data_IF_859315728274
#
_entry.id   IF_859315728274
#
_cell.length_a   1.000
_cell.length_b   1.000
_cell.length_c   1.000
_cell.angle_alpha   90.00
_cell.angle_beta   90.00
_cell.angle_gamma   90.00
#
_symmetry.space_group_name_H-M   'P 1'
#
loop_
_entity.id
_entity.type
_entity.pdbx_description
1 polymer ?
#
# COMPACT_ATOMS: atom_id res chain seq x y z
N UNK A 1 28.40 25.43 -21.48
CA UNK A 1 28.77 26.73 -22.60
C UNK A 1 27.73 27.07 -21.51
N UNK A 2 28.07 28.69 -21.41
CA UNK A 2 26.76 29.91 -20.53
C UNK A 2 26.30 30.85 -21.10
N UNK A 3 24.73 30.25 -20.98
CA UNK A 3 23.22 31.21 -21.54
C UNK A 3 22.68 31.76 -19.89
N UNK A 4 23.51 32.56 -18.92
CA UNK A 4 22.60 32.58 -17.95
C UNK A 4 22.40 33.95 -18.09
N UNK A 5 20.84 34.09 -17.84
CA UNK A 5 20.35 35.59 -17.50
C UNK A 5 19.75 36.14 -18.93
N UNK A 6 19.55 35.18 -20.08
CA UNK A 6 19.09 35.68 -20.91
C UNK A 6 17.94 35.06 -21.91
N UNK A 7 17.62 36.39 -22.56
CA UNK A 7 16.48 36.24 -23.70
C UNK A 7 16.87 35.56 -25.03
N UNK A 8 16.17 34.13 -25.04
CA UNK A 8 16.83 33.55 -26.44
C UNK A 8 15.06 34.20 -27.18
N UNK A 9 15.41 34.43 -28.35
CA UNK A 9 14.29 35.05 -29.40
C UNK A 9 14.33 34.10 -30.72
N UNK A 10 13.04 33.52 -31.21
CA UNK A 10 12.86 32.10 -32.00
C UNK A 10 13.48 31.57 -31.43
N UNK A 11 12.94 30.23 -31.97
CA UNK A 11 13.15 28.67 -32.07
C UNK A 11 14.64 28.37 -31.63
N UNK A 12 14.75 27.48 -30.44
CA UNK A 12 16.17 27.08 -30.11
C UNK A 12 16.16 25.71 -30.57
N UNK A 13 17.05 24.47 -31.27
CA UNK A 13 16.92 23.46 -31.71
C UNK A 13 18.75 22.99 -31.66
N UNK A 14 19.06 22.16 -30.54
CA UNK A 14 19.64 21.36 -30.77
C UNK A 14 19.33 19.76 -30.78
N UNK A 15 18.43 19.62 -30.91
CA UNK A 15 17.78 18.34 -32.07
C UNK A 15 19.15 17.16 -31.75
N UNK A 16 19.13 16.13 -31.30
CA UNK A 16 19.91 14.74 -31.99
C UNK A 16 21.36 15.32 -31.93
N UNK A 17 21.74 16.52 -30.70
CA UNK A 17 23.26 16.66 -30.47
C UNK A 17 23.75 15.95 -29.37
N UNK A 18 25.14 15.68 -29.59
CA UNK A 18 26.11 14.94 -28.52
C UNK A 18 26.86 16.85 -27.57
N UNK A 19 26.45 16.71 -26.52
CA UNK A 19 27.33 18.18 -25.97
C UNK A 19 27.96 17.55 -24.45
N UNK A 20 29.23 17.62 -24.81
CA UNK A 20 30.47 16.94 -24.16
C UNK A 20 30.01 17.72 -22.70
N UNK A 21 30.18 19.18 -22.87
CA UNK A 21 30.90 20.04 -21.58
C UNK A 21 29.38 20.51 -20.79
N UNK A 22 29.36 20.92 -19.51
CA UNK A 22 28.12 21.47 -19.35
C UNK A 22 27.61 22.25 -19.92
N UNK A 23 26.34 22.72 -19.44
CA UNK A 23 25.64 23.40 -20.35
C UNK A 23 24.81 24.36 -18.94
N UNK A 24 24.46 25.90 -19.30
CA UNK A 24 23.92 26.33 -18.48
C UNK A 24 23.06 27.25 -18.75
N UNK A 25 21.37 27.23 -18.60
CA UNK A 25 20.87 28.29 -18.94
C UNK A 25 19.70 28.94 -17.52
N UNK A 26 20.48 29.39 -16.99
CA UNK A 26 19.89 29.58 -15.32
C UNK A 26 19.76 30.88 -15.76
N UNK A 27 17.90 31.17 -15.13
CA UNK A 27 17.27 32.36 -15.05
C UNK A 27 17.43 32.79 -17.18
N UNK A 28 17.49 31.79 -18.24
CA UNK A 28 16.73 32.11 -19.35
C UNK A 28 15.15 31.97 -19.83
N UNK A 29 15.38 32.88 -20.59
CA UNK A 29 13.69 33.31 -20.96
C UNK A 29 13.74 32.61 -22.45
N UNK A 30 12.72 31.52 -23.18
CA UNK A 30 13.08 30.80 -24.53
C UNK A 30 11.29 31.94 -24.59
N UNK A 31 11.33 32.12 -25.29
CA UNK A 31 10.14 33.24 -26.03
C UNK A 31 9.81 32.14 -26.75
N UNK A 32 9.82 31.52 -27.83
CA UNK A 32 9.54 30.56 -28.43
C UNK A 32 10.23 29.37 -28.25
N UNK A 33 9.59 28.02 -29.26
CA UNK A 33 9.85 26.79 -28.94
C UNK A 33 11.08 26.46 -28.69
N UNK A 34 11.38 25.34 -27.85
CA UNK A 34 12.64 24.62 -27.58
C UNK A 34 12.82 22.94 -27.83
N UNK A 35 13.64 22.41 -28.76
CA UNK A 35 13.66 21.43 -29.28
C UNK A 35 15.04 20.78 -29.01
N UNK A 36 14.97 20.01 -27.24
CA UNK A 36 16.39 19.22 -27.37
C UNK A 36 16.02 18.07 -27.35
N UNK A 37 15.41 17.73 -27.92
CA UNK A 37 14.70 16.03 -28.54
C UNK A 37 16.02 15.14 -29.07
N UNK A 38 16.00 13.83 -28.16
CA UNK A 38 17.42 12.71 -29.00
C UNK A 38 18.18 13.82 -28.71
N UNK A 39 18.87 14.69 -27.74
CA UNK A 39 20.12 15.17 -27.25
C UNK A 39 20.96 14.36 -25.78
N UNK A 40 22.16 14.72 -26.19
CA UNK A 40 22.64 13.83 -25.31
C UNK A 40 23.66 14.66 -24.11
N UNK A 41 23.10 14.97 -23.24
CA UNK A 41 24.37 15.84 -22.49
C UNK A 41 25.38 15.11 -21.09
N UNK A 42 26.18 14.79 -21.80
CA UNK A 42 27.36 14.33 -20.85
C UNK A 42 27.90 14.82 -19.91
N UNK A 43 27.64 15.98 -19.48
CA UNK A 43 28.11 17.13 -18.43
C UNK A 43 26.59 17.66 -18.53
N UNK A 44 27.16 18.33 -16.94
CA UNK A 44 25.78 18.89 -16.31
C UNK A 44 24.81 20.02 -16.89
N UNK A 45 23.61 19.99 -16.84
CA UNK A 45 22.70 20.82 -17.34
C UNK A 45 21.99 21.44 -16.33
N UNK A 46 21.92 22.44 -16.77
CA UNK A 46 20.58 23.87 -15.74
C UNK A 46 19.78 24.40 -16.14
N UNK A 47 19.02 24.79 -16.02
CA UNK A 47 17.37 25.31 -16.64
C UNK A 47 16.89 25.96 -15.29
N UNK A 48 18.07 26.03 -14.08
CA UNK A 48 17.21 26.92 -12.85
C UNK A 48 16.93 28.24 -13.40
N UNK A 49 15.06 28.52 -12.72
CA UNK A 49 14.76 29.78 -13.04
C UNK A 49 14.49 30.44 -14.15
N UNK A 50 14.60 29.28 -15.35
CA UNK A 50 13.97 29.37 -16.22
C UNK A 50 12.61 29.23 -16.83
N UNK A 51 12.40 30.56 -17.92
CA UNK A 51 11.27 30.48 -18.26
C UNK A 51 10.96 29.89 -19.45
N UNK A 52 10.05 29.20 -19.90
CA UNK A 52 9.41 28.24 -21.37
C UNK A 52 8.28 28.90 -21.86
N UNK A 53 8.08 29.92 -22.77
CA UNK A 53 6.84 30.60 -23.38
C UNK A 53 6.11 29.38 -24.27
N UNK A 54 6.75 28.31 -24.75
CA UNK A 54 6.05 27.61 -25.71
C UNK A 54 6.35 25.95 -25.40
N UNK A 55 6.26 25.18 -26.50
CA UNK A 55 6.41 24.00 -25.83
C UNK A 55 8.42 23.76 -25.53
N UNK A 56 8.29 22.80 -24.76
CA UNK A 56 9.75 22.35 -24.17
C UNK A 56 10.22 21.11 -24.66
N UNK A 57 10.56 20.56 -25.73
CA UNK A 57 10.44 19.41 -26.08
C UNK A 57 12.36 18.49 -25.85
N UNK A 58 12.30 17.73 -24.58
CA UNK A 58 13.39 16.88 -24.28
C UNK A 58 13.04 15.52 -24.45
N UNK A 59 11.83 14.79 -25.43
CA UNK A 59 11.50 13.55 -25.45
C UNK A 59 12.91 13.18 -26.08
N UNK A 60 13.09 11.52 -25.63
CA UNK A 60 14.54 10.83 -25.76
C UNK A 60 15.81 11.55 -25.43
N UNK A 61 15.59 12.48 -25.09
CA UNK A 61 17.28 13.19 -24.37
C UNK A 61 17.64 12.48 -23.32
N UNK A 62 19.17 12.09 -22.94
CA UNK A 62 19.84 11.55 -21.96
C UNK A 62 20.62 12.88 -21.26
N UNK A 63 20.51 12.42 -20.04
CA UNK A 63 21.15 13.39 -19.31
C UNK A 63 22.47 12.93 -17.91
N UNK A 64 23.31 12.89 -18.41
CA UNK A 64 24.46 11.70 -18.13
C UNK A 64 24.72 12.28 -16.78
N UNK A 65 25.24 13.71 -16.96
CA UNK A 65 25.42 14.48 -15.45
C UNK A 65 23.89 14.76 -14.86
N UNK A 66 24.02 15.90 -13.71
CA UNK A 66 22.87 16.62 -13.15
C UNK A 66 21.80 17.27 -14.20
N UNK A 67 20.83 16.83 -13.77
CA UNK A 67 19.68 17.49 -14.56
C UNK A 67 18.98 18.51 -13.50
N UNK A 68 18.97 20.16 -13.64
CA UNK A 68 18.41 20.75 -12.82
C UNK A 68 17.17 21.67 -13.68
N UNK A 69 16.22 21.59 -13.19
CA UNK A 69 15.60 22.31 -13.60
C UNK A 69 14.54 23.06 -12.50
N UNK A 70 15.25 22.95 -11.66
CA UNK A 70 14.12 23.80 -9.63
C UNK A 70 14.07 25.31 -10.16
N UNK A 71 12.86 25.76 -9.65
CA UNK A 71 12.16 26.79 -9.88
C UNK A 71 12.17 27.47 -11.26
N UNK A 72 11.75 26.44 -12.60
CA UNK A 72 11.27 26.98 -13.53
C UNK A 72 9.79 27.10 -14.04
N UNK A 73 9.61 27.53 -15.00
CA UNK A 73 8.16 27.58 -15.63
C UNK A 73 8.48 27.30 -16.75
N UNK A 74 7.43 26.48 -16.62
CA UNK A 74 6.93 25.63 -18.29
C UNK A 74 5.29 26.57 -18.73
N UNK A 75 5.13 27.44 -19.38
CA UNK A 75 3.84 28.22 -19.49
C UNK A 75 3.27 27.58 -20.46
N UNK A 76 3.63 26.70 -21.04
CA UNK A 76 3.11 25.59 -22.46
C UNK A 76 3.18 23.89 -22.29
N UNK A 77 3.54 23.38 -22.86
CA UNK A 77 3.59 22.05 -22.67
C UNK A 77 4.80 21.69 -22.46
N UNK A 78 4.96 21.03 -22.01
CA UNK A 78 7.07 19.89 -21.40
C UNK A 78 6.88 18.89 -21.52
N UNK A 79 7.90 18.26 -22.26
CA UNK A 79 8.01 17.00 -23.14
C UNK A 79 9.60 16.28 -22.23
N UNK A 80 9.08 15.41 -21.46
CA UNK A 80 10.17 14.56 -21.30
C UNK A 80 10.42 12.96 -21.70
N UNK A 81 9.24 12.47 -22.16
CA UNK A 81 8.60 11.77 -22.72
C UNK A 81 9.88 10.31 -23.22
N UNK A 82 9.80 9.42 -22.77
CA UNK A 82 11.06 8.52 -23.35
C UNK A 82 12.46 9.05 -22.67
N UNK A 83 12.74 10.06 -22.03
CA UNK A 83 13.99 10.66 -21.67
C UNK A 83 14.52 9.56 -20.68
N UNK A 84 15.97 9.90 -20.33
CA UNK A 84 16.95 9.11 -19.78
C UNK A 84 17.60 9.70 -18.66
N UNK A 85 17.30 10.19 -17.30
CA UNK A 85 18.43 10.79 -16.55
C UNK A 85 18.89 10.01 -15.65
N UNK A 86 20.29 10.13 -16.17
CA UNK A 86 21.32 9.44 -15.48
C UNK A 86 21.86 9.76 -14.32
N UNK A 87 22.22 10.84 -14.22
CA UNK A 87 22.32 11.32 -12.89
C UNK A 87 20.80 12.41 -12.26
N UNK A 88 21.15 12.65 -11.14
CA UNK A 88 20.13 12.95 -10.25
C UNK A 88 19.37 14.44 -11.20
N UNK A 89 18.23 14.42 -10.93
CA UNK A 89 17.28 15.34 -11.82
C UNK A 89 16.46 16.03 -10.26
N UNK A 90 16.08 17.41 -10.72
CA UNK A 90 15.62 17.89 -9.84
C UNK A 90 14.55 19.05 -10.60
N UNK A 91 12.95 18.95 -10.62
CA UNK A 91 12.32 19.66 -10.78
C UNK A 91 12.04 21.33 -9.94
N UNK A 92 12.47 20.48 -8.16
CA UNK A 92 11.86 21.40 -7.11
C UNK A 92 11.41 22.95 -7.46
N UNK A 93 10.18 22.94 -7.02
CA UNK A 93 9.68 24.69 -6.97
C UNK A 93 9.28 24.63 -8.26
N UNK A 94 9.19 24.07 -9.40
CA UNK A 94 9.48 24.39 -10.97
C UNK A 94 7.25 24.89 -10.98
N UNK A 95 6.82 25.57 -11.96
CA UNK A 95 5.34 25.68 -12.10
C UNK A 95 4.89 25.05 -13.56
N UNK A 96 4.52 24.19 -13.79
CA UNK A 96 3.57 23.70 -15.31
C UNK A 96 2.59 24.09 -15.50
N UNK A 97 2.22 25.02 -16.32
CA UNK A 97 1.27 25.58 -16.77
C UNK A 97 0.34 24.67 -17.84
N UNK A 98 1.24 23.85 -18.48
CA UNK A 98 1.37 23.36 -19.32
C UNK A 98 1.06 21.93 -19.28
N UNK A 99 0.76 21.06 -20.04
CA UNK A 99 0.53 19.46 -19.54
C UNK A 99 2.30 18.94 -19.12
N UNK A 100 2.51 18.56 -18.71
CA UNK A 100 3.67 17.78 -17.86
C UNK A 100 3.78 16.27 -18.69
N UNK A 101 4.48 15.81 -19.95
CA UNK A 101 4.90 14.64 -20.28
C UNK A 101 5.87 13.86 -20.01
N UNK A 102 6.04 12.48 -18.67
CA UNK A 102 7.17 12.19 -18.30
C UNK A 102 6.81 10.38 -18.90
N UNK A 103 6.17 9.95 -19.50
CA UNK A 103 5.73 8.76 -20.10
C UNK A 103 6.78 7.47 -20.53
N UNK A 104 7.41 7.11 -19.83
CA UNK A 104 8.51 5.85 -20.39
C UNK A 104 9.59 6.26 -20.25
N UNK A 105 9.96 7.37 -19.41
CA UNK A 105 11.42 8.27 -18.56
C UNK A 105 11.49 7.15 -17.72
N UNK A 106 13.47 7.54 -17.41
CA UNK A 106 13.64 6.66 -16.97
C UNK A 106 14.65 7.25 -16.09
N UNK A 107 14.56 7.57 -14.04
CA UNK A 107 15.18 8.20 -13.74
C UNK A 107 16.26 7.19 -12.57
N UNK A 108 17.47 7.27 -13.53
CA UNK A 108 18.88 6.64 -12.68
C UNK A 108 19.53 7.34 -11.76
N UNK A 109 19.04 8.27 -11.70
CA UNK A 109 19.64 9.18 -10.34
C UNK A 109 18.55 9.51 -9.75
N UNK A 110 18.56 10.09 -8.05
CA UNK A 110 17.27 10.60 -7.87
C UNK A 110 16.05 11.91 -8.46
N UNK A 111 15.01 11.18 -8.45
CA UNK A 111 14.12 12.60 -8.73
C UNK A 111 13.31 13.30 -7.83
N UNK A 112 13.57 14.71 -7.95
CA UNK A 112 13.23 15.53 -7.13
C UNK A 112 12.18 16.22 -7.59
N UNK A 113 10.76 16.24 -7.31
CA UNK A 113 9.54 17.02 -7.61
C UNK A 113 9.03 17.53 -6.24
N UNK A 114 9.78 18.26 -5.29
CA UNK A 114 9.60 19.02 -4.56
C UNK A 114 8.70 20.56 -4.63
N UNK A 115 7.60 20.58 -4.02
CA UNK A 115 7.24 22.04 -3.89
C UNK A 115 6.13 22.27 -5.33
N UNK A 116 6.12 21.21 -6.36
CA UNK A 116 6.24 21.67 -7.74
C UNK A 116 4.28 21.82 -7.79
N UNK A 117 4.36 22.62 -9.16
CA UNK A 117 2.97 23.17 -9.19
C UNK A 117 2.67 22.44 -10.82
N UNK A 118 1.61 21.35 -10.92
CA UNK A 118 1.09 21.01 -11.99
C UNK A 118 -0.22 21.54 -12.44
N UNK A 119 -0.47 22.69 -13.18
CA UNK A 119 -1.75 22.94 -13.41
C UNK A 119 -2.63 22.23 -14.73
N UNK A 120 -2.36 21.35 -15.15
CA UNK A 120 -3.02 20.40 -16.27
C UNK A 120 -2.29 19.03 -15.90
N UNK A 121 -2.86 17.88 -16.51
CA UNK A 121 -2.76 16.77 -16.57
C UNK A 121 -1.14 16.23 -16.34
N UNK A 122 -0.59 15.21 -15.70
CA UNK A 122 0.59 14.46 -15.25
C UNK A 122 0.57 13.57 -15.71
N UNK A 123 2.16 13.17 -16.76
CA UNK A 123 1.79 11.82 -17.00
C UNK A 123 2.71 11.34 -16.58
N UNK A 124 3.15 9.89 -15.76
CA UNK A 124 4.32 9.31 -15.34
C UNK A 124 3.85 7.87 -15.85
N UNK A 125 3.10 7.53 -16.91
CA UNK A 125 3.16 6.25 -17.23
C UNK A 125 4.41 5.62 -17.39
N UNK A 126 4.05 4.07 -17.48
CA UNK A 126 5.47 3.06 -17.51
C UNK A 126 7.14 4.10 -17.30
N UNK A 127 7.22 4.99 -16.43
CA UNK A 127 8.70 4.99 -15.48
C UNK A 127 8.57 4.20 -15.25
N UNK A 128 9.95 4.40 -15.21
CA UNK A 128 11.05 4.09 -13.89
C UNK A 128 12.02 4.72 -13.02
N UNK A 129 11.63 4.45 -11.83
CA UNK A 129 12.49 5.58 -10.98
C UNK A 129 13.54 4.18 -9.73
N UNK A 130 14.62 4.15 -10.48
CA UNK A 130 15.56 3.27 -10.45
C UNK A 130 16.72 4.13 -8.66
N UNK A 131 16.25 4.98 -8.28
CA UNK A 131 16.68 5.83 -6.73
C UNK A 131 15.39 6.33 -6.40
N UNK A 132 15.68 7.28 -5.55
CA UNK A 132 14.54 7.47 -4.38
C UNK A 132 13.93 8.60 -5.95
N UNK A 133 12.76 8.88 -5.15
CA UNK A 133 11.36 9.62 -5.97
C UNK A 133 10.33 10.46 -5.35
N UNK A 134 10.66 11.48 -4.90
CA UNK A 134 10.30 12.73 -4.36
C UNK A 134 8.79 13.66 -4.94
N UNK A 135 7.66 13.54 -4.60
CA UNK A 135 6.82 14.23 -5.00
C UNK A 135 6.47 15.39 -3.55
N UNK A 136 6.83 15.65 -2.81
CA UNK A 136 6.62 15.97 -1.59
C UNK A 136 6.42 17.63 -1.83
N UNK A 137 4.99 17.78 -0.50
CA UNK A 137 4.52 19.27 -1.22
C UNK A 137 3.95 19.67 -2.70
N UNK A 138 4.01 18.86 -3.62
CA UNK A 138 3.87 19.14 -5.14
C UNK A 138 2.32 19.14 -4.86
N UNK A 139 1.67 20.06 -5.80
CA UNK A 139 0.23 20.23 -6.22
C UNK A 139 0.26 19.91 -7.82
N UNK A 140 -0.89 19.02 -7.99
CA UNK A 140 -1.78 18.22 -9.03
C UNK A 140 -2.95 19.09 -9.22
N UNK A 141 -3.82 19.81 -10.06
CA UNK A 141 -4.48 20.12 -10.08
C UNK A 141 -5.51 19.39 -10.90
N UNK A 142 -4.89 18.58 -11.86
CA UNK A 142 -5.79 17.58 -12.52
C UNK A 142 -5.12 16.54 -12.12
N UNK A 143 -5.44 15.06 -13.60
CA UNK A 143 -4.85 13.95 -12.93
C UNK A 143 -3.44 13.76 -12.97
N UNK A 144 -3.41 13.15 -11.87
CA UNK A 144 -1.82 12.59 -12.03
C UNK A 144 -1.61 11.09 -11.71
N UNK A 145 -0.59 10.73 -13.16
CA UNK A 145 -1.20 9.06 -14.04
C UNK A 145 0.42 8.73 -13.56
N UNK A 146 0.34 7.66 -12.90
CA UNK A 146 1.28 6.29 -12.69
C UNK A 146 0.83 5.19 -12.71
N UNK A 147 0.21 4.81 -13.61
CA UNK A 147 -0.06 3.91 -14.70
C UNK A 147 1.40 2.92 -15.16
N UNK A 148 1.52 1.41 -14.49
CA UNK A 148 2.98 1.13 -14.68
C UNK A 148 4.02 1.22 -14.05
N UNK A 149 4.25 2.62 -13.77
CA UNK A 149 5.25 3.25 -13.04
C UNK A 149 5.90 2.23 -11.91
N UNK A 150 7.55 1.84 -12.47
CA UNK A 150 8.15 1.04 -11.49
C UNK A 150 9.25 2.39 -10.62
N UNK A 151 8.98 1.54 -9.07
CA UNK A 151 9.77 2.26 -7.97
C UNK A 151 10.69 1.18 -7.29
N UNK A 152 11.94 1.28 -7.78
CA UNK A 152 13.19 0.29 -7.14
C UNK A 152 13.93 0.69 -5.74
N UNK A 153 13.27 2.19 -5.41
CA UNK A 153 13.26 2.63 -4.23
C UNK A 153 12.54 3.27 -3.45
N UNK A 154 12.67 4.44 -2.80
CA UNK A 154 11.25 4.82 -2.13
C UNK A 154 10.75 5.95 -2.48
N UNK A 155 9.66 6.05 -2.77
CA UNK A 155 8.86 6.63 -2.87
C UNK A 155 8.03 7.80 -2.02
N UNK A 156 8.23 9.00 -2.26
CA UNK A 156 7.75 10.23 -0.60
C UNK A 156 6.73 11.08 -1.64
N UNK A 157 5.26 10.71 -1.30
CA UNK A 157 4.47 11.47 -1.15
C UNK A 157 3.82 12.54 -0.44
N UNK A 158 4.88 13.22 0.93
CA UNK A 158 4.42 13.68 1.81
C UNK A 158 3.89 14.79 1.58
N UNK A 159 2.20 14.84 2.39
CA UNK A 159 1.44 16.37 1.37
C UNK A 159 2.02 16.98 0.03
N UNK A 160 1.51 15.63 -0.84
CA UNK A 160 1.58 15.97 -1.89
C UNK A 160 -0.05 15.68 -1.94
N UNK A 161 -0.82 16.99 -2.70
CA UNK A 161 -1.98 17.18 -3.38
C UNK A 161 -2.45 16.76 -4.62
N UNK A 162 -3.46 16.16 -4.92
CA UNK A 162 -4.23 15.65 -6.35
C UNK A 162 -5.54 15.63 -6.44
N UNK A 163 -6.18 15.77 -7.34
CA UNK A 163 -7.76 15.47 -6.96
C UNK A 163 -7.48 13.67 -7.47
N UNK A 164 -7.60 13.24 -8.82
CA UNK A 164 -7.15 11.74 -8.70
C UNK A 164 -5.64 11.27 -9.36
N UNK A 165 -5.36 10.36 -8.41
CA UNK A 165 -3.74 9.51 -8.75
C UNK A 165 -4.59 8.29 -8.85
N UNK A 166 -4.03 7.85 -10.35
CA UNK A 166 -4.15 6.79 -10.66
C UNK A 166 -2.84 5.98 -10.79
N UNK A 167 -2.63 5.43 -10.11
CA UNK A 167 -1.82 3.89 -9.67
C UNK A 167 -2.14 2.64 -8.81
N UNK A 168 -1.94 1.87 -9.04
CA UNK A 168 -2.21 0.45 -8.20
C UNK A 168 -1.04 0.31 -7.06
N UNK A 169 -1.51 0.15 -5.80
CA UNK A 169 -0.89 -0.17 -4.60
C UNK A 169 0.02 -1.10 -5.02
N UNK A 170 0.09 -2.27 -5.60
CA UNK A 170 1.32 -3.15 -5.59
C UNK A 170 2.71 -2.33 -6.53
N UNK A 171 2.54 -1.76 -7.08
CA UNK A 171 3.05 -0.67 -7.75
C UNK A 171 4.37 -0.13 -6.66
N UNK A 172 3.30 0.47 -5.52
CA UNK A 172 4.12 1.24 -4.21
C UNK A 172 4.47 0.74 -2.97
N UNK A 173 3.65 -0.54 -2.84
CA UNK A 173 3.07 -0.97 -1.68
C UNK A 173 4.42 -1.42 -0.72
N UNK A 174 6.16 -1.32 -1.60
CA UNK A 174 7.29 -1.83 -0.98
C UNK A 174 8.01 -0.54 -0.86
N UNK A 175 8.08 0.46 -1.78
CA UNK A 175 8.27 1.74 -1.95
C UNK A 175 7.94 3.18 -1.10
N UNK A 176 6.35 3.09 -0.66
CA UNK A 176 6.19 4.22 -0.38
C UNK A 176 6.34 4.36 1.39
N UNK A 177 7.05 5.89 1.62
CA UNK A 177 7.46 6.11 2.41
C UNK A 177 6.43 6.42 3.70
N UNK A 178 5.99 6.40 4.78
CA UNK A 178 5.31 5.97 5.92
C UNK A 178 4.96 7.81 6.08
N UNK A 179 3.88 8.40 5.78
CA UNK A 179 3.19 9.89 6.15
C UNK A 179 1.17 9.38 6.40
N UNK A 180 1.05 10.04 7.76
CA UNK A 180 -0.08 9.28 7.79
C UNK A 180 -0.86 10.39 6.06
N UNK A 181 -0.57 11.43 6.06
CA UNK A 181 -1.51 12.27 5.40
C UNK A 181 -1.19 11.56 3.66
N UNK A 182 0.24 11.16 3.34
CA UNK A 182 -0.56 10.02 2.13
C UNK A 182 -1.15 9.02 2.44
N UNK A 183 -0.87 8.18 3.75
CA UNK A 183 -1.89 7.19 3.37
C UNK A 183 -3.43 7.34 3.51
N UNK A 184 -3.56 8.45 3.67
CA UNK A 184 -5.29 8.68 3.90
C UNK A 184 -5.69 9.28 2.71
N UNK A 185 -5.07 10.32 1.73
CA UNK A 185 -4.88 10.59 0.61
C UNK A 185 -5.18 9.46 -0.40
N UNK A 186 -4.05 8.57 -0.58
CA UNK A 186 -4.28 7.09 -1.21
C UNK A 186 -5.41 6.67 -0.94
N UNK A 187 -6.02 6.10 0.32
CA UNK A 187 -6.61 5.37 0.67
C UNK A 187 -8.35 5.71 -0.05
N UNK A 188 -8.29 7.63 0.14
CA UNK A 188 -9.73 8.46 -0.29
C UNK A 188 -9.72 8.59 -1.48
N UNK A 189 -8.61 8.21 -2.28
CA UNK A 189 -8.15 8.03 -3.62
C UNK A 189 -8.56 6.54 -4.27
N UNK A 190 -8.11 5.36 -3.96
CA UNK A 190 -8.62 4.09 -4.27
C UNK A 190 -9.67 4.41 -3.80
N UNK A 191 -10.39 4.59 -3.24
CA UNK A 191 -11.69 4.23 -3.05
C UNK A 191 -12.57 5.06 -3.44
N UNK A 192 -12.27 6.46 -4.38
CA UNK A 192 -13.24 7.22 -5.41
C UNK A 192 -12.98 6.43 -6.94
N UNK A 193 -11.97 6.12 -7.07
CA UNK A 193 -11.31 5.39 -8.37
C UNK A 193 -12.31 4.09 -8.35
N UNK A 194 -13.17 3.42 -7.31
CA UNK A 194 -13.32 1.81 -7.36
C UNK A 194 -12.52 1.02 -6.95
N UNK A 195 -11.09 1.32 -6.63
CA UNK A 195 -9.68 0.46 -6.70
C UNK A 195 -9.94 -0.29 -5.29
N UNK A 196 -11.20 -0.67 -5.00
CA UNK A 196 -10.93 -1.56 -3.10
C UNK A 196 -10.12 -2.30 -2.68
N UNK A 197 -9.74 -3.40 -3.77
CA UNK A 197 -8.55 -3.91 -3.17
C UNK A 197 -7.64 -3.17 -2.81
N UNK A 198 -6.78 -2.08 -3.57
CA UNK A 198 -6.16 -0.89 -3.02
C UNK A 198 -6.05 -0.44 -2.30
N UNK A 199 -7.17 0.09 -1.98
CA UNK A 199 -7.48 0.26 -1.09
C UNK A 199 -7.44 -0.36 0.73
N UNK A 200 -7.91 -1.74 0.51
CA UNK A 200 -7.78 -2.17 1.56
C UNK A 200 -6.27 -2.81 1.76
N UNK A 201 -5.62 -2.95 0.66
CA UNK A 201 -3.94 -3.10 0.95
C UNK A 201 -3.25 -1.78 1.48
N UNK A 202 -3.75 -1.09 1.21
CA UNK A 202 -3.28 0.64 1.37
C UNK A 202 -3.35 0.52 3.11
N UNK A 203 -4.52 0.24 3.26
CA UNK A 203 -5.35 0.42 4.72
C UNK A 203 -4.26 -0.46 5.60
N UNK A 204 -4.23 -2.45 5.04
CA UNK A 204 -3.37 -3.00 5.55
C UNK A 204 -2.16 -2.57 6.40
N UNK A 205 -1.70 -1.73 5.31
CA UNK A 205 0.05 -1.40 5.40
C UNK A 205 -0.30 -0.21 6.05
N UNK A 206 -0.98 0.73 5.96
CA UNK A 206 -1.07 2.22 6.82
C UNK A 206 -0.79 1.64 8.47
N UNK A 207 -1.66 0.32 9.11
CA UNK A 207 -2.13 0.15 9.87
C UNK A 207 -1.20 -0.45 10.71
N UNK A 208 -0.13 -0.99 9.72
CA UNK A 208 1.20 -2.00 10.27
C UNK A 208 2.17 -0.96 10.34
N UNK A 209 2.52 -0.01 9.78
CA UNK A 209 3.75 0.99 9.94
C UNK A 209 2.68 2.14 11.24
N UNK A 210 1.90 2.56 11.23
CA UNK A 210 0.95 3.48 12.17
C UNK A 210 1.52 2.96 13.57
N UNK A 211 1.09 1.44 13.44
CA UNK A 211 2.18 1.01 14.74
C UNK A 211 3.31 1.25 15.88
N UNK A 212 4.26 1.47 14.39
CA UNK A 212 5.16 2.11 15.17
C UNK A 212 5.30 3.03 15.77
N UNK A 213 4.59 4.00 15.04
CA UNK A 213 4.79 5.18 15.87
C UNK A 213 4.41 5.69 17.44
N UNK A 214 4.85 6.97 17.76
CA UNK A 214 4.55 7.12 19.08
C UNK A 214 2.92 7.57 19.34
N UNK A 215 2.16 7.55 20.06
CA UNK A 215 1.13 7.94 20.23
C UNK A 215 0.48 9.01 21.11
N UNK A 216 0.47 10.00 20.81
CA UNK A 216 0.97 11.41 21.33
C UNK A 216 -0.35 11.50 22.87
N UNK A 217 -1.53 11.25 22.35
CA UNK A 217 -2.36 11.16 23.39
C UNK A 217 -2.24 9.97 24.35
N UNK A 218 -1.57 9.16 24.47
CA UNK A 218 -1.96 7.97 25.37
C UNK A 218 -0.42 7.83 26.34
N UNK A 219 -1.02 7.34 27.50
CA UNK A 219 0.63 6.87 27.86
C UNK A 219 0.89 6.00 27.82
N UNK A 220 2.07 5.58 28.22
CA UNK A 220 2.80 4.26 27.89
C UNK A 220 2.25 3.39 28.48
N UNK A 221 1.48 2.98 29.21
CA UNK A 221 0.45 1.91 29.58
C UNK A 221 -0.68 1.73 28.58
N UNK A 222 -1.29 2.56 28.35
CA UNK A 222 -2.63 2.26 27.29
C UNK A 222 -1.87 2.44 25.81
N UNK A 223 -0.70 2.85 25.19
CA UNK A 223 0.42 2.62 24.15
C UNK A 223 0.74 1.04 23.88
N UNK A 224 1.23 0.28 25.09
CA UNK A 224 1.63 -0.87 25.48
C UNK A 224 0.14 -1.59 25.32
N UNK A 225 -0.96 -1.53 25.52
CA UNK A 225 -1.97 -1.86 25.54
C UNK A 225 -2.34 -2.19 23.98
N UNK A 226 -2.55 -0.92 23.21
CA UNK A 226 -2.77 -0.96 21.65
C UNK A 226 -1.99 -1.64 20.88
N UNK A 227 -0.58 -1.14 21.39
CA UNK A 227 0.46 -2.15 20.05
C UNK A 227 0.12 -3.38 20.78
N UNK A 228 -0.15 -4.14 22.38
CA UNK A 228 -0.68 -5.51 22.36
C UNK A 228 -1.87 -6.45 21.66
N UNK A 229 -2.71 -5.34 21.56
CA UNK A 229 -4.30 -5.60 20.91
C UNK A 229 -3.84 -5.44 19.50
N UNK A 230 -3.22 -5.06 18.81
CA UNK A 230 -3.24 -4.61 17.15
C UNK A 230 -2.55 -5.79 16.58
N UNK A 231 -1.71 -7.01 16.95
CA UNK A 231 -0.89 -7.88 16.95
C UNK A 231 -2.20 -9.13 16.24
N UNK A 232 -2.84 -9.49 17.46
CA UNK A 232 -4.15 -10.08 16.61
C UNK A 232 -5.03 -9.74 15.55
N UNK A 233 -5.31 -8.43 15.71
CA UNK A 233 -6.26 -7.92 14.56
C UNK A 233 -5.23 -8.15 13.53
N UNK A 234 -4.04 -7.38 13.61
CA UNK A 234 -3.02 -7.71 11.96
C UNK A 234 -3.29 -9.37 11.63
N UNK A 235 -3.01 -10.53 12.58
CA UNK A 235 -2.83 -11.88 12.15
C UNK A 235 -4.29 -12.55 12.16
N UNK A 236 -5.29 -12.26 12.97
CA UNK A 236 -6.67 -13.42 12.85
C UNK A 236 -7.22 -12.58 12.00
N UNK A 237 -7.21 -11.21 11.55
CA UNK A 237 -8.60 -10.58 10.79
C UNK A 237 -7.77 -9.48 9.66
N UNK A 238 -6.66 -9.30 9.56
CA UNK A 238 -5.61 -8.41 9.01
C UNK A 238 -6.27 -7.01 8.41
N UNK A 239 -7.19 -6.38 10.12
CA UNK A 239 -7.57 -5.19 10.41
C UNK A 239 -8.99 -5.11 9.81
N UNK A 240 -9.85 -6.53 9.29
CA UNK A 240 -10.83 -6.17 8.64
C UNK A 240 -11.12 -6.27 7.34
N UNK A 241 -9.64 -6.70 6.64
CA UNK A 241 -9.27 -6.52 4.85
C UNK A 241 -9.07 -7.70 4.30
N UNK A 242 -8.98 -8.58 5.50
CA UNK A 242 -8.54 -10.31 5.18
C UNK A 242 -9.88 -11.35 5.60
N UNK A 243 -10.46 -11.50 5.52
CA UNK A 243 -11.81 -12.25 5.88
C UNK A 243 -11.38 -13.40 5.86
N UNK A 244 -10.49 -13.74 5.01
CA UNK A 244 -9.99 -15.40 4.97
C UNK A 244 -9.29 -15.85 5.98
N UNK A 245 -8.60 -15.04 6.36
CA UNK A 245 -7.55 -15.01 7.53
C UNK A 245 -8.37 -15.93 9.09
N UNK A 246 -9.55 -15.02 9.32
CA UNK A 246 -10.20 -15.60 10.45
C UNK A 246 -10.97 -16.90 10.32
N UNK A 247 -11.18 -17.41 8.86
CA UNK A 247 -11.54 -18.69 8.35
C UNK A 247 -10.55 -19.60 8.67
N UNK A 248 -9.39 -19.53 8.53
CA UNK A 248 -7.94 -20.64 8.48
C UNK A 248 -7.63 -20.66 9.47
N UNK A 249 -7.78 -19.49 10.58
CA UNK A 249 -7.80 -19.72 12.06
C UNK A 249 -8.46 -20.49 13.00
N UNK A 250 -10.05 -20.09 12.01
CA UNK A 250 -11.12 -21.10 13.06
C UNK A 250 -10.90 -22.57 12.57
N UNK A 251 -10.24 -23.25 11.44
CA UNK A 251 -10.12 -24.46 10.90
C UNK A 251 -8.87 -24.83 12.02
N UNK A 252 -7.82 -23.83 12.07
CA UNK A 252 -6.65 -24.39 13.19
C UNK A 252 -6.96 -24.52 14.51
N UNK A 253 -8.31 -23.56 15.04
CA UNK A 253 -8.59 -24.15 16.09
C UNK A 253 -8.88 -25.09 16.54
N UNK A 254 -10.27 -25.32 15.70
CA UNK A 254 -10.97 -26.90 15.54
C UNK A 254 -9.92 -28.00 15.66
N UNK A 255 -9.12 -28.31 14.76
CA UNK A 255 -7.69 -28.91 14.34
C UNK A 255 -7.01 -29.21 15.62
N UNK A 256 -6.77 -27.98 16.61
CA UNK A 256 -5.14 -28.16 17.73
C UNK A 256 -6.50 -28.37 18.67
N UNK A 257 -8.07 -28.19 19.17
CA UNK A 257 -8.46 -28.60 19.99
C UNK A 257 -9.05 -29.78 19.66
N UNK A 258 -9.54 -30.61 18.71
CA UNK A 258 -9.59 -31.74 18.46
C UNK A 258 -8.32 -32.48 18.70
N UNK A 259 -7.31 -32.28 18.52
CA UNK A 259 -6.00 -33.19 18.60
C UNK A 259 -6.14 -33.06 20.89
N UNK A 260 -6.57 -32.08 21.08
CA UNK A 260 -6.09 -32.10 22.53
C UNK A 260 -7.14 -32.78 22.88
N UNK A 261 -8.63 -32.76 22.78
CA UNK A 261 -9.29 -33.95 22.94
C UNK A 261 -9.36 -35.65 22.79
N UNK A 262 -8.93 -35.42 21.66
CA UNK A 262 -8.25 -37.04 21.69
C UNK A 262 -7.00 -37.09 22.45
N UNK A 263 -6.48 -36.33 22.71
CA UNK A 263 -5.17 -36.89 23.82
C UNK A 263 -5.52 -36.87 24.80
N UNK A 264 -6.58 -36.08 25.18
CA UNK A 264 -7.41 -36.12 26.85
C UNK A 264 -8.47 -37.91 26.51
N UNK A 265 -8.34 -38.48 25.55
CA UNK A 265 -9.15 -39.43 25.76
C UNK A 265 -10.47 -39.64 25.08
N UNK A 266 -10.82 -38.66 24.57
CA UNK A 266 -12.05 -38.69 24.25
C UNK A 266 -12.82 -39.38 22.95
N UNK A 267 -13.38 -40.30 23.36
CA UNK A 267 -13.67 -41.38 22.11
C UNK A 267 -13.04 -42.78 22.75
N UNK A 268 -12.34 -43.03 24.14
CA UNK A 268 -11.34 -43.70 24.11
C UNK A 268 -12.47 -44.81 25.01
N UNK A 269 -11.68 -46.07 25.26
CA UNK A 269 -12.66 -46.97 26.69
C UNK A 269 -12.94 -46.63 27.65
N UNK A 270 -12.19 -45.42 28.24
CA UNK A 270 -12.40 -44.50 29.65
C UNK A 270 -13.61 -43.34 29.17
N UNK A 271 -13.88 -42.81 28.20
CA UNK A 271 -14.88 -42.05 28.31
C UNK A 271 -16.14 -42.15 28.63
N UNK A 272 -16.78 -41.62 29.30
CA UNK A 272 -18.24 -41.97 29.99
C UNK A 272 -19.58 -41.08 29.50
N UNK A 273 -19.35 -39.70 28.29
CA UNK A 273 -20.12 -39.35 27.85
C UNK A 273 -21.54 -39.37 27.64
N UNK A 274 -22.34 -38.95 27.69
CA UNK A 274 -23.43 -39.83 28.15
C UNK A 274 -24.03 -38.78 26.55
N UNK A 275 -25.06 -39.86 25.69
CA UNK A 275 -25.31 -39.38 23.83
C UNK A 275 -25.97 -37.80 24.04
N UNK A 276 -26.06 -37.14 23.07
CA UNK A 276 -26.75 -35.80 22.82
C UNK A 276 -27.21 -36.51 21.16
N UNK A 277 -28.28 -37.50 21.07
CA UNK A 277 -29.21 -37.05 19.76
C UNK A 277 -29.91 -38.46 20.16
N UNK A 278 -31.60 -38.13 20.05
CA UNK A 278 -32.24 -38.59 20.61
C UNK A 278 -32.80 -40.16 19.31
N UNK A 279 -32.18 -41.12 20.05
CA UNK A 279 -32.38 -42.62 19.09
C UNK A 279 -31.20 -43.42 19.02
N UNK A 280 -30.64 -43.18 20.41
CA UNK A 280 -29.76 -44.20 20.83
C UNK A 280 -28.69 -45.28 19.93
N UNK A 281 -27.91 -44.88 19.45
CA UNK A 281 -26.74 -45.19 18.92
C UNK A 281 -25.09 -44.98 19.40
N UNK A 282 -24.42 -45.38 20.42
CA UNK A 282 -23.00 -44.98 20.82
C UNK A 282 -22.35 -44.34 19.62
N UNK A 283 -22.02 -42.95 19.66
CA UNK A 283 -20.63 -42.32 18.75
C UNK A 283 -19.78 -41.55 19.00
N UNK A 284 -18.72 -42.00 19.99
CA UNK A 284 -17.60 -41.54 19.40
C UNK A 284 -16.19 -42.60 19.61
N UNK A 285 -16.43 -43.11 18.26
CA UNK A 285 -16.24 -44.68 17.86
C UNK A 285 -14.38 -44.34 18.32
N UNK A 286 -13.71 -43.49 18.78
CA UNK A 286 -12.24 -43.07 18.60
C UNK A 286 -12.20 -43.06 17.08
N UNK A 287 -12.85 -42.05 16.74
CA UNK A 287 -12.99 -42.34 15.14
C UNK A 287 -12.23 -40.41 15.22
N UNK A 288 -11.49 -40.26 14.13
CA UNK A 288 -10.97 -38.69 14.23
C UNK A 288 -11.95 -38.00 14.02
N UNK A 289 -12.88 -38.34 12.72
CA UNK A 289 -14.06 -38.03 12.34
C UNK A 289 -14.88 -37.10 13.45
N UNK A 290 -14.85 -38.06 14.25
CA UNK A 290 -16.31 -37.46 15.69
C UNK A 290 -15.41 -37.11 16.54
N UNK A 291 -13.92 -36.60 16.56
CA UNK A 291 -13.88 -35.80 17.50
C UNK A 291 -13.45 -34.62 17.12
N UNK A 292 -13.19 -34.11 15.69
CA UNK A 292 -13.06 -33.69 14.94
C UNK A 292 -15.03 -32.70 14.79
N UNK A 293 -15.75 -33.95 14.61
CA UNK A 293 -17.19 -33.05 14.68
C UNK A 293 -17.61 -32.64 15.91
N UNK A 294 -16.73 -32.87 17.03
CA UNK A 294 -17.28 -32.65 18.65
C UNK A 294 -16.66 -31.34 18.81
N UNK A 295 -15.47 -31.50 18.23
CA UNK A 295 -14.36 -29.85 18.74
C UNK A 295 -14.83 -28.52 17.54
N UNK A 296 -15.19 -28.80 16.10
CA UNK A 296 -16.25 -28.01 15.72
C UNK A 296 -17.86 -28.08 15.98
N UNK A 297 -18.36 -28.63 16.62
CA UNK A 297 -19.58 -28.46 17.73
C UNK A 297 -19.28 -26.99 18.81
N UNK A 298 -18.67 -27.62 19.42
CA UNK A 298 -18.12 -26.88 20.85
C UNK A 298 -17.70 -25.38 20.03
N UNK A 299 -17.05 -25.22 19.19
CA UNK A 299 -16.53 -24.33 18.49
C UNK A 299 -17.54 -23.24 17.76
N UNK A 300 -18.23 -23.64 17.29
CA UNK A 300 -19.46 -22.99 16.83
C UNK A 300 -20.91 -22.59 17.74
N UNK A 301 -21.20 -23.43 18.90
CA UNK A 301 -21.83 -23.19 20.17
C UNK A 301 -21.10 -22.08 20.89
N UNK A 302 -20.21 -21.45 20.42
CA UNK A 302 -19.89 -20.29 21.22
C UNK A 302 -20.58 -18.90 20.84
N UNK A 303 -21.64 -18.58 20.21
CA UNK A 303 -22.38 -17.23 19.88
C UNK A 303 -23.88 -18.59 19.73
N UNK A 304 -24.14 -19.60 20.09
CA UNK A 304 -25.18 -19.92 19.62
C UNK A 304 -25.97 -19.67 18.73
N UNK A 305 -25.56 -18.89 17.79
CA UNK A 305 -26.72 -18.97 16.82
C UNK A 305 -26.79 -19.91 16.00
N UNK A 306 -25.51 -20.95 15.57
CA UNK A 306 -26.23 -21.81 14.75
C UNK A 306 -26.56 -23.24 15.71
N UNK A 307 -25.60 -23.51 16.57
CA UNK A 307 -25.64 -24.90 17.26
C UNK A 307 -25.81 -24.62 18.94
N UNK A 308 -26.35 -25.79 19.46
CA UNK A 308 -26.40 -25.72 20.87
C UNK A 308 -24.81 -26.51 21.32
N UNK A 309 -24.58 -26.17 22.31
CA UNK A 309 -23.08 -26.46 23.37
C UNK A 309 -23.04 -27.94 23.57
N UNK A 310 -22.60 -28.90 23.20
CA UNK A 310 -22.61 -30.06 23.48
C UNK A 310 -22.45 -30.10 25.22
N UNK A 311 -22.58 -31.23 25.62
CA UNK A 311 -22.31 -31.80 27.22
C UNK A 311 -20.65 -32.04 26.98
N UNK A 312 -20.27 -31.05 28.44
CA UNK A 312 -18.82 -31.32 28.41
C UNK A 312 -18.28 -32.48 28.76
N UNK A 313 -17.31 -33.33 28.18
CA UNK A 313 -16.94 -34.88 28.40
C UNK A 313 -16.17 -34.76 29.56
N UNK A 314 -17.03 -36.43 29.74
CA UNK A 314 -16.06 -37.00 31.16
C UNK A 314 -15.31 -37.84 30.91
N UNK A 315 -14.04 -37.97 31.28
CA UNK A 315 -12.98 -39.35 30.89
C UNK A 315 -12.66 -39.54 32.21
N UNK A 316 -12.87 -40.85 32.84
CA UNK A 316 -12.06 -41.70 33.86
C UNK A 316 -10.96 -40.93 34.15
N UNK A 317 -10.48 -40.61 35.19
CA UNK A 317 -9.11 -40.39 35.81
C UNK A 317 -8.57 -38.90 34.89
N UNK A 318 -9.47 -38.21 34.43
CA UNK A 318 -8.49 -36.78 33.87
C UNK A 318 -8.81 -35.72 35.03
N UNK A 319 -8.29 -34.79 34.84
CA UNK A 319 -8.81 -33.49 36.29
C UNK A 319 -10.03 -32.82 34.80
N UNK A 320 -11.01 -32.78 36.11
CA UNK A 320 -12.34 -32.01 35.21
C UNK A 320 -11.95 -30.70 35.26
N UNK A 321 -11.21 -30.22 35.93
CA UNK A 321 -10.53 -28.36 35.98
C UNK A 321 -10.48 -28.16 34.25
N UNK A 322 -9.16 -29.03 34.01
CA UNK A 322 -8.98 -28.57 32.52
C UNK A 322 -9.74 -29.29 31.55
N UNK A 323 -10.20 -30.09 31.12
CA UNK A 323 -11.32 -30.11 30.70
C UNK A 323 -12.76 -28.92 30.44
N UNK A 324 -13.05 -28.96 31.57
CA UNK A 324 -13.76 -27.54 31.87
C UNK A 324 -13.39 -25.98 31.10
N UNK A 325 -12.10 -25.77 31.36
CA UNK A 325 -11.43 -24.75 31.14
C UNK A 325 -10.91 -24.83 29.18
N UNK A 326 -10.36 -25.84 29.13
CA UNK A 326 -10.63 -26.06 27.20
C UNK A 326 -11.49 -26.01 26.81
N UNK A 327 -13.08 -26.41 27.08
CA UNK A 327 -14.33 -26.13 26.37
C UNK A 327 -14.66 -24.73 26.96
N UNK A 328 -14.33 -24.02 27.52
CA UNK A 328 -14.95 -22.37 27.41
C UNK A 328 -14.04 -22.41 26.78
N UNK A 329 -12.90 -21.98 26.93
CA UNK A 329 -11.56 -21.52 25.87
C UNK A 329 -11.90 -21.80 24.24
N UNK A 330 -12.54 -23.21 23.90
CA UNK A 330 -12.88 -23.51 22.79
C UNK A 330 -14.03 -22.19 22.46
N UNK A 331 -15.42 -22.49 22.73
CA UNK A 331 -16.65 -21.53 22.72
C UNK A 331 -16.20 -20.52 23.15
N UNK A 332 -15.75 -19.81 23.88
CA UNK A 332 -15.10 -17.79 23.60
C UNK A 332 -14.20 -17.95 22.43
N UNK A 333 -13.41 -18.76 21.58
CA UNK A 333 -12.59 -18.59 20.81
C UNK A 333 -13.81 -18.70 19.47
N UNK A 334 -14.42 -19.85 19.43
CA UNK A 334 -15.52 -19.47 18.51
C UNK A 334 -16.47 -18.75 18.07
N UNK A 335 -16.73 -18.17 19.60
CA UNK A 335 -17.73 -16.86 19.83
C UNK A 335 -17.25 -15.77 18.79
N UNK A 336 -15.43 -15.53 19.10
CA UNK A 336 -15.06 -14.44 18.74
C UNK A 336 -14.28 -14.62 17.08
N UNK A 337 -14.13 -15.89 17.01
CA UNK A 337 -13.80 -15.64 15.51
C UNK A 337 -14.74 -16.00 14.40
N UNK A 338 -16.06 -16.32 14.67
CA UNK A 338 -17.60 -16.34 14.37
C UNK A 338 -17.83 -14.42 14.28
N UNK A 339 -17.94 -13.64 15.13
CA UNK A 339 -18.04 -12.43 14.87
C UNK A 339 -17.21 -12.04 14.04
N UNK A 340 -15.97 -11.99 14.01
CA UNK A 340 -15.04 -11.46 12.95
C UNK A 340 -15.34 -12.12 11.71
N UNK A 341 -15.62 -13.00 11.15
CA UNK A 341 -15.96 -13.66 10.21
C UNK A 341 -17.30 -13.22 9.70
N UNK A 342 -17.95 -12.88 10.72
CA UNK A 342 -19.50 -11.89 10.07
C UNK A 342 -18.85 -10.32 9.48
N UNK A 343 -18.62 -9.92 10.49
CA UNK A 343 -17.80 -8.39 10.39
C UNK A 343 -16.87 -8.61 8.93
N UNK A 344 -16.39 -9.47 8.72
CA UNK A 344 -15.50 -9.63 7.77
C UNK A 344 -16.45 -9.80 6.19
N UNK A 345 -17.53 -10.47 6.45
CA UNK A 345 -18.20 -11.41 5.25
C UNK A 345 -19.83 -9.78 4.63
N UNK A 346 -19.97 -9.04 6.16
CA UNK A 346 -20.45 -7.70 5.74
C UNK A 346 -19.48 -6.66 5.54
N UNK A 347 -18.45 -6.50 5.89
CA UNK A 347 -17.72 -5.49 5.33
C UNK A 347 -17.63 -6.11 3.80
N UNK A 348 -17.38 -6.85 2.92
CA UNK A 348 -17.22 -7.22 1.79
C UNK A 348 -18.35 -7.05 1.05
N UNK A 349 -19.37 -7.55 1.50
CA UNK A 349 -20.72 -7.35 1.35
C UNK A 349 -20.87 -5.52 0.69
N UNK A 350 -20.78 -4.99 1.58
CA UNK A 350 -21.52 -3.89 1.74
C UNK A 350 -20.30 -2.83 1.07
N UNK A 351 -19.44 -3.55 0.75
CA UNK A 351 -18.39 -2.14 -0.29
C UNK A 351 -18.39 -2.52 -1.93
N UNK A 352 -19.37 -3.79 -2.10
CA UNK A 352 -19.45 -4.27 -3.28
C UNK A 352 -20.75 -3.52 -3.91
N UNK A 353 -21.66 -2.62 -2.90
CA UNK A 353 -23.15 -2.00 -3.89
C UNK A 353 -23.31 -0.64 -3.64
#
# INVERSE_FOLDING_TARGET
AEFKNCTIEGDLSLKGMTIELPVYFDQAVFRDSVDFASTIFNGDVHFGHSEFHKDANFMRSKFNGHAYFGDSEFKDNANFIFSEFNGPASFMLSEFNGSAYFWGSKFNGDAGFINDRFYRDTYFSDVVFNKDASFNGSLFKEDLIFENATFHRKLSLTRTRYDELFVRWHDIAGHLVYDDAAYMSLMKNFNGLGYFEDHDSCYFQYRKEHRAEPWPAANAGEEWLRKLIDYPLEWFYGYGTKPFNALLFSIAIVLVYALFWWRQGLGGPNDMTPSVLPGGEEWIDNDILDILGFSFTVFLSGTRLFIDPPLLPLIQGRSRFWTKWAFIFERLLGALFSILLFIAICGTIVRSS
#
